data_IF_521518527989
#
_entry.id   IF_521518527989
#
_cell.length_a   1.000
_cell.length_b   1.000
_cell.length_c   1.000
_cell.angle_alpha   90.00
_cell.angle_beta   90.00
_cell.angle_gamma   90.00
#
_symmetry.space_group_name_H-M   'P 1'
#
loop_
_entity.id
_entity.type
_entity.pdbx_description
1 polymer ?
#
# COMPACT_ATOMS: atom_id res chain seq x y z
N UNK A 1 -6.52 -8.77 7.27
CA UNK A 1 -5.79 -10.01 7.71
C UNK A 1 -5.85 -10.58 8.25
N UNK A 2 -5.46 -11.80 8.78
CA UNK A 2 -5.52 -12.51 10.05
C UNK A 2 -4.61 -13.04 10.51
N UNK A 3 -3.99 -13.20 11.71
CA UNK A 3 -2.80 -13.56 12.38
C UNK A 3 -2.54 -15.38 11.89
N UNK A 4 -1.86 -15.17 10.96
CA UNK A 4 -0.66 -16.37 10.64
C UNK A 4 0.10 -16.48 10.46
N UNK A 5 1.14 -17.50 10.01
CA UNK A 5 2.37 -17.54 9.26
C UNK A 5 2.09 -17.16 7.90
N UNK A 6 2.77 -16.19 7.42
CA UNK A 6 3.04 -15.32 5.69
C UNK A 6 4.26 -16.82 5.00
N UNK A 7 3.70 -17.02 3.81
CA UNK A 7 5.16 -17.59 2.78
C UNK A 7 5.96 -16.50 2.89
N UNK A 8 7.34 -16.99 2.67
CA UNK A 8 8.29 -16.55 2.90
C UNK A 8 8.04 -15.40 0.96
N UNK A 9 8.87 -14.14 0.71
CA UNK A 9 8.81 -13.87 -0.52
C UNK A 9 9.46 -14.62 -1.40
N UNK A 10 9.16 -14.36 -2.92
CA UNK A 10 10.34 -15.29 -3.70
C UNK A 10 11.22 -15.37 -3.83
N UNK A 11 11.92 -16.11 -3.83
CA UNK A 11 13.58 -16.04 -3.74
C UNK A 11 13.94 -17.04 -4.89
N UNK A 12 15.28 -16.81 -5.14
CA UNK A 12 15.81 -18.15 -5.70
C UNK A 12 16.82 -19.15 -5.01
N UNK A 13 16.24 -20.09 -5.41
CA UNK A 13 16.58 -21.43 -4.71
C UNK A 13 17.78 -22.43 -5.67
N UNK A 14 19.13 -22.91 -5.00
CA UNK A 14 19.99 -23.44 -6.09
C UNK A 14 19.12 -24.84 -6.55
N UNK A 15 18.11 -25.25 -6.70
CA UNK A 15 17.62 -26.25 -7.34
C UNK A 15 16.68 -25.79 -8.35
N UNK A 16 16.66 -24.33 -8.05
CA UNK A 16 15.59 -24.13 -9.33
C UNK A 16 14.02 -23.94 -9.09
N UNK A 17 14.00 -24.94 -7.88
CA UNK A 17 12.33 -25.02 -7.34
C UNK A 17 11.66 -24.30 -6.34
N UNK A 18 10.87 -23.15 -6.12
CA UNK A 18 10.58 -22.48 -5.53
C UNK A 18 10.43 -22.86 -3.95
N UNK A 19 10.45 -22.29 -3.42
CA UNK A 19 10.52 -22.93 -1.80
C UNK A 19 9.42 -22.66 -1.08
N UNK A 20 9.07 -24.26 -0.69
CA UNK A 20 7.88 -24.03 0.28
C UNK A 20 7.77 -24.28 1.32
N UNK A 21 7.24 -23.14 1.64
CA UNK A 21 7.24 -23.27 3.44
C UNK A 21 5.73 -23.78 3.40
N UNK A 22 6.19 -24.48 5.09
CA UNK A 22 4.25 -24.99 5.71
C UNK A 22 3.97 -23.79 6.13
N UNK A 23 2.39 -23.69 5.38
CA UNK A 23 1.70 -22.58 5.88
C UNK A 23 0.93 -22.89 7.13
N UNK A 24 0.60 -22.56 8.03
CA UNK A 24 -0.34 -22.55 9.13
C UNK A 24 -1.62 -21.55 8.40
N UNK A 25 -2.53 -22.20 7.51
CA UNK A 25 -3.75 -21.94 7.08
C UNK A 25 -4.62 -21.92 8.28
N UNK A 26 -4.46 -22.09 9.67
CA UNK A 26 -5.87 -21.98 10.50
C UNK A 26 -5.96 -19.99 10.87
N UNK A 27 -6.81 -19.60 10.11
CA UNK A 27 -7.71 -18.33 10.04
C UNK A 27 -7.96 -18.07 11.59
N UNK A 28 -6.90 -17.56 12.62
CA UNK A 28 -7.79 -16.80 13.95
C UNK A 28 -8.54 -15.77 13.44
N UNK A 29 -9.96 -16.50 14.61
CA UNK A 29 -10.85 -15.23 14.43
C UNK A 29 -10.74 -13.83 14.19
N UNK A 30 -9.55 -13.13 14.47
CA UNK A 30 -9.46 -11.74 14.81
C UNK A 30 -9.02 -11.46 13.26
N UNK A 31 -9.72 -10.29 12.77
CA UNK A 31 -9.32 -9.73 11.60
C UNK A 31 -8.56 -8.29 12.06
N UNK A 32 -7.20 -7.72 11.39
CA UNK A 32 -6.51 -6.80 10.94
C UNK A 32 -7.53 -6.28 9.59
N UNK A 33 -7.91 -4.73 9.38
CA UNK A 33 -7.08 -4.23 8.45
C UNK A 33 -6.57 -3.11 8.20
N UNK A 34 -5.83 -2.89 7.48
CA UNK A 34 -4.61 -1.91 7.36
C UNK A 34 -5.28 -0.53 6.19
N UNK A 35 -5.86 0.41 6.84
CA UNK A 35 -6.25 1.28 6.01
C UNK A 35 -4.48 2.20 5.50
N UNK A 36 -4.62 2.91 4.19
CA UNK A 36 -3.01 3.78 4.16
C UNK A 36 -3.45 4.26 3.06
N UNK A 37 -2.85 5.38 2.88
CA UNK A 37 -2.39 6.51 2.46
C UNK A 37 -1.26 7.17 1.67
N UNK A 38 -0.63 6.50 0.26
CA UNK A 38 0.14 6.92 -0.33
C UNK A 38 0.47 8.74 -0.71
N UNK A 39 0.85 9.33 -0.19
CA UNK A 39 1.42 10.86 -0.47
C UNK A 39 2.78 10.59 -1.65
N UNK A 40 2.23 10.57 -2.74
CA UNK A 40 2.71 10.80 -4.29
C UNK A 40 4.07 11.46 -4.58
N UNK A 41 3.98 12.98 -3.93
CA UNK A 41 5.39 13.82 -4.14
C UNK A 41 6.55 13.27 -3.59
N UNK A 42 6.46 12.66 -2.28
CA UNK A 42 7.73 12.76 -1.69
C UNK A 42 7.55 10.86 -1.47
N UNK A 43 6.38 10.14 -1.59
CA UNK A 43 6.71 8.51 -1.36
C UNK A 43 5.80 8.53 0.10
N UNK A 44 5.89 9.33 0.81
CA UNK A 44 5.64 9.05 2.36
C UNK A 44 4.29 8.05 2.49
N UNK A 45 3.80 7.04 3.13
CA UNK A 45 2.84 6.66 3.75
C UNK A 45 2.06 6.74 5.03
N UNK A 46 0.87 7.03 5.04
CA UNK A 46 0.11 6.86 6.48
C UNK A 46 -0.61 5.67 6.37
N UNK A 47 -0.58 4.91 7.65
CA UNK A 47 -1.47 3.85 7.89
C UNK A 47 -1.95 3.73 9.37
N UNK A 48 -2.71 2.64 8.80
CA UNK A 48 -3.29 2.50 10.78
C UNK A 48 -4.09 1.16 10.03
N UNK A 49 -4.55 0.95 11.34
CA UNK A 49 -5.30 -0.30 11.66
C UNK A 49 -6.72 -0.31 12.20
N UNK A 50 -7.72 -1.09 11.94
CA UNK A 50 -9.01 -1.22 12.84
C UNK A 50 -9.00 -2.86 12.77
N UNK A 51 -10.34 -3.12 13.32
CA UNK A 51 -10.85 -4.48 13.41
C UNK A 51 -11.86 -4.89 11.85
N UNK A 52 -11.92 -3.97 11.26
CA UNK A 52 -13.18 -3.80 10.51
C UNK A 52 -12.88 -2.76 9.32
N UNK A 53 -13.01 -2.98 8.13
CA UNK A 53 -13.68 -2.12 6.75
C UNK A 53 -14.89 -1.00 6.99
N UNK A 54 -14.72 0.02 7.35
CA UNK A 54 -16.45 0.71 7.96
C UNK A 54 -16.12 2.47 6.96
N UNK A 55 -17.23 2.97 7.20
CA UNK A 55 -16.96 4.53 6.50
C UNK A 55 -16.62 4.74 7.66
N UNK A 56 -16.70 4.83 8.70
CA UNK A 56 -16.06 4.97 10.00
C UNK A 56 -14.43 5.19 9.72
N UNK A 57 -14.08 4.15 9.43
CA UNK A 57 -12.01 4.15 9.22
C UNK A 57 -11.94 4.56 8.31
N UNK A 58 -12.74 4.89 6.86
CA UNK A 58 -12.18 6.25 5.92
C UNK A 58 -12.29 7.25 6.25
N UNK A 59 -12.95 7.87 6.90
CA UNK A 59 -13.62 9.49 7.52
C UNK A 59 -12.07 8.98 8.28
N UNK A 60 -11.89 8.58 8.98
CA UNK A 60 -10.78 8.59 9.99
C UNK A 60 -9.43 8.50 8.83
N UNK A 61 -8.97 8.13 7.92
CA UNK A 61 -8.54 8.27 7.40
C UNK A 61 -8.11 9.72 6.68
N UNK A 62 -9.47 10.10 6.24
CA UNK A 62 -9.40 11.40 5.58
C UNK A 62 -9.10 12.55 6.83
N UNK A 63 -9.53 12.48 7.74
CA UNK A 63 -9.09 13.02 8.69
C UNK A 63 -7.84 13.10 8.90
N UNK A 64 -7.23 11.94 9.30
CA UNK A 64 -5.97 11.84 9.65
C UNK A 64 -4.77 12.77 8.21
N UNK A 65 -5.42 12.29 6.90
CA UNK A 65 -4.89 12.87 5.58
C UNK A 65 -4.76 14.49 6.11
N UNK A 66 -5.74 15.20 5.99
CA UNK A 66 -6.08 16.51 6.43
C UNK A 66 -5.65 17.08 7.54
N UNK A 67 -4.54 16.28 8.77
CA UNK A 67 -4.04 16.39 9.90
C UNK A 67 -2.74 16.53 9.11
N UNK A 68 -2.34 15.70 8.33
CA UNK A 68 -0.96 15.73 7.99
C UNK A 68 -0.59 16.71 6.53
N UNK A 69 -1.53 17.04 6.28
CA UNK A 69 -1.15 18.09 5.01
C UNK A 69 -2.32 18.98 5.36
N UNK A 70 -1.36 19.93 6.59
CA UNK A 70 -2.18 21.30 6.88
C UNK A 70 -2.61 22.47 6.28
N UNK A 71 -1.73 22.07 4.46
CA UNK A 71 -1.78 23.48 4.03
C UNK A 71 -2.11 22.99 2.57
N UNK A 72 -2.62 23.84 1.53
CA UNK A 72 -2.28 22.97 0.18
C UNK A 72 -4.23 22.71 -0.02
N UNK A 73 -4.19 22.47 -1.74
CA UNK A 73 -5.03 21.28 -1.49
C UNK A 73 -5.03 19.83 -1.84
N UNK A 74 -5.78 19.03 -1.03
CA UNK A 74 -5.33 17.42 -1.26
C UNK A 74 -6.49 16.38 -2.10
N UNK A 75 -5.70 16.49 -3.03
CA UNK A 75 -6.57 15.29 -4.11
C UNK A 75 -6.09 13.66 -3.31
N UNK A 76 -7.52 13.29 -3.32
CA UNK A 76 -7.51 11.73 -2.78
C UNK A 76 -7.75 10.83 -3.94
N UNK A 77 -7.14 10.28 -4.54
CA UNK A 77 -7.32 9.29 -5.87
C UNK A 77 -7.52 8.57 -5.09
N UNK A 78 -8.48 7.26 -5.22
CA UNK A 78 -9.30 6.36 -4.75
C UNK A 78 -10.30 5.54 -5.53
N UNK A 79 -10.85 3.90 -5.49
CA UNK A 79 -11.04 3.48 -5.86
C UNK A 79 -12.82 3.78 -5.75
N UNK A 80 -13.49 3.58 -6.59
CA UNK A 80 -15.06 4.18 -6.35
C UNK A 80 -16.40 2.64 -5.43
N UNK A 81 -16.00 2.99 -4.20
CA UNK A 81 -16.29 2.13 -3.19
C UNK A 81 -17.33 3.25 -2.71
N UNK A 82 -18.60 2.18 -2.52
CA UNK A 82 -20.01 2.39 -1.64
C UNK A 82 -19.52 3.61 -0.48
N UNK A 83 -18.52 3.32 0.04
CA UNK A 83 -18.35 3.48 1.43
C UNK A 83 -17.68 5.20 1.37
N UNK A 84 -17.29 5.42 0.47
CA UNK A 84 -16.31 7.07 -0.52
C UNK A 84 -17.55 7.62 -0.52
N UNK A 85 -18.14 7.48 -0.83
CA UNK A 85 -19.56 8.50 -0.81
C UNK A 85 -21.28 8.42 -0.20
N UNK A 86 -20.72 7.97 0.76
CA UNK A 86 -21.89 7.30 2.31
C UNK A 86 -21.78 9.11 2.48
N UNK A 87 -23.17 9.10 3.24
CA UNK A 87 -23.68 10.55 4.02
C UNK A 87 -22.34 11.32 4.44
N UNK A 88 -21.88 10.55 5.69
CA UNK A 88 -20.90 10.71 6.54
C UNK A 88 -19.94 11.37 5.90
N UNK A 89 -18.97 11.06 4.84
CA UNK A 89 -18.16 11.33 3.70
C UNK A 89 -18.68 12.38 2.94
N UNK A 90 -19.86 12.81 2.55
CA UNK A 90 -20.21 13.96 1.81
C UNK A 90 -19.85 14.88 2.38
N UNK A 91 -20.75 14.67 3.67
CA UNK A 91 -20.73 16.03 4.72
C UNK A 91 -19.30 16.17 5.50
N UNK A 92 -18.44 15.26 5.75
CA UNK A 92 -17.28 15.89 5.72
C UNK A 92 -16.68 16.94 4.90
N UNK A 93 -16.71 16.20 3.61
CA UNK A 93 -16.24 16.66 2.50
C UNK A 93 -16.55 18.32 1.87
N UNK A 94 -18.14 18.46 2.21
CA UNK A 94 -18.35 19.88 2.42
C UNK A 94 -17.93 20.75 3.65
N UNK A 95 -17.54 20.14 4.62
CA UNK A 95 -16.69 20.87 5.48
C UNK A 95 -15.49 21.44 5.33
N UNK A 96 -14.70 20.67 4.46
CA UNK A 96 -13.43 20.73 4.30
C UNK A 96 -13.19 20.89 2.90
N UNK A 97 -13.15 21.75 2.41
CA UNK A 97 -13.68 22.03 0.63
C UNK A 97 -12.10 22.04 -0.37
N UNK A 98 -11.09 21.98 0.39
CA UNK A 98 -9.72 21.81 0.13
C UNK A 98 -9.30 20.59 -0.12
N UNK A 99 -10.36 19.14 0.37
CA UNK A 99 -10.13 18.22 -0.49
C UNK A 99 -11.26 17.21 -1.12
N UNK A 100 -10.31 17.17 -2.67
CA UNK A 100 -10.87 16.66 -3.49
C UNK A 100 -10.89 15.28 -3.63
N UNK A 101 -11.99 14.48 -3.70
CA UNK A 101 -12.06 13.13 -3.62
C UNK A 101 -11.88 12.98 -5.93
N UNK A 102 -11.37 12.37 -6.07
CA UNK A 102 -10.81 11.86 -7.07
C UNK A 102 -10.90 10.59 -7.62
N UNK A 103 -11.73 10.16 -8.04
CA UNK A 103 -12.47 8.59 -8.28
C UNK A 103 -11.20 8.27 -9.59
N UNK A 104 -11.00 6.66 -9.40
CA UNK A 104 -10.58 6.23 -10.20
C UNK A 104 -11.26 5.44 -11.10
N UNK A 105 -11.45 5.47 -12.88
CA UNK A 105 -12.82 4.81 -13.55
C UNK A 105 -12.73 3.39 -13.20
N UNK A 106 -13.29 2.76 -13.48
CA UNK A 106 -14.05 1.54 -13.49
C UNK A 106 -13.06 0.55 -14.18
N UNK A 107 -12.71 -0.26 -14.08
CA UNK A 107 -11.37 -1.47 -14.65
C UNK A 107 -10.09 -0.40 -14.86
N UNK A 108 -10.01 0.55 -14.12
CA UNK A 108 -8.60 1.27 -14.49
C UNK A 108 -8.27 1.23 -12.87
N UNK A 109 -7.88 -0.15 -11.88
CA UNK A 109 -7.39 0.03 -10.81
C UNK A 109 -5.59 0.14 -10.96
N UNK A 110 -5.41 -0.52 -12.08
CA UNK A 110 -3.77 -0.26 -12.30
C UNK A 110 -3.27 0.96 -12.37
N UNK A 111 -4.24 1.73 -12.32
CA UNK A 111 -3.51 3.09 -12.04
C UNK A 111 -3.13 3.61 -10.92
N UNK A 112 -3.76 3.02 -9.56
CA UNK A 112 -3.54 3.16 -8.60
C UNK A 112 -2.24 3.07 -7.56
N UNK A 113 -1.50 4.18 -7.92
CA UNK A 113 0.05 3.85 -7.13
C UNK A 113 -0.16 3.23 -5.46
N UNK A 114 -1.29 2.98 -4.77
CA UNK A 114 -1.51 2.67 -3.90
C UNK A 114 -0.93 0.79 -3.81
N UNK A 115 -1.23 0.69 -4.66
CA UNK A 115 -1.02 -1.04 -4.96
C UNK A 115 0.34 -1.63 -5.21
N UNK A 116 1.25 -0.31 -5.79
CA UNK A 116 2.93 -0.67 -5.74
C UNK A 116 2.98 -0.70 -4.56
N UNK A 117 2.89 0.31 -3.81
CA UNK A 117 3.40 0.42 -2.28
C UNK A 117 2.75 -0.75 -1.43
N UNK A 118 1.48 -1.18 -1.66
CA UNK A 118 1.12 -2.70 -0.54
C UNK A 118 2.02 -3.71 -1.02
N UNK A 119 2.59 -3.88 -2.27
CA UNK A 119 3.12 -4.98 -3.00
C UNK A 119 4.66 -4.83 -2.22
N UNK A 120 5.08 -4.12 -1.87
CA UNK A 120 6.18 -3.85 -1.13
C UNK A 120 6.18 -3.89 0.62
N UNK A 121 5.14 -3.64 1.28
CA UNK A 121 4.66 -3.72 2.11
C UNK A 121 4.38 -4.61 2.74
N UNK A 122 3.57 -5.67 1.51
CA UNK A 122 3.20 -7.21 2.23
C UNK A 122 4.57 -7.95 2.24
N UNK A 123 5.32 -7.30 1.12
CA UNK A 123 7.03 -8.13 1.74
C UNK A 123 7.65 -7.76 2.43
N UNK A 124 7.84 -6.48 3.12
CA UNK A 124 8.34 -6.17 4.31
C UNK A 124 7.95 -6.23 5.93
N UNK A 125 6.57 -6.42 5.93
CA UNK A 125 6.16 -6.39 6.93
C UNK A 125 5.76 -8.04 7.41
N UNK A 126 5.37 -8.59 6.05
CA UNK A 126 4.80 -10.24 6.68
C UNK A 126 5.27 -11.31 6.32
N UNK A 127 6.56 -11.25 5.02
CA UNK A 127 6.95 -12.46 4.10
C UNK A 127 7.72 -13.19 5.30
N UNK A 128 7.44 -14.14 5.10
CA UNK A 128 8.65 -15.49 6.00
C UNK A 128 7.90 -15.15 7.56
N UNK A 129 6.78 -14.15 8.22
CA UNK A 129 6.64 -13.65 9.22
C UNK A 129 5.50 -14.56 10.05
N UNK A 130 5.63 -14.83 11.22
CA UNK A 130 4.60 -15.68 11.87
C UNK A 130 3.63 -14.93 12.47
N UNK A 131 2.50 -14.74 13.19
CA UNK A 131 1.65 -13.90 14.37
C UNK A 131 1.08 -14.59 15.01
N UNK A 132 0.72 -14.09 16.43
CA UNK A 132 -0.21 -15.09 17.38
C UNK A 132 -1.15 -14.46 17.03
N UNK A 133 -1.21 -13.10 17.30
CA UNK A 133 -2.45 -12.01 17.51
C UNK A 133 -2.36 -10.75 16.75
N UNK A 134 -3.74 -10.20 16.73
CA UNK A 134 -4.15 -8.53 16.08
C UNK A 134 -2.84 -7.80 16.55
N UNK A 135 -2.38 -7.82 17.81
CA UNK A 135 -1.30 -6.83 18.04
C UNK A 135 -0.14 -7.07 17.32
N UNK A 136 0.75 -8.35 17.31
CA UNK A 136 1.85 -8.44 16.49
C UNK A 136 1.29 -7.76 15.02
N UNK A 137 0.14 -7.98 14.41
CA UNK A 137 -0.08 -7.59 12.91
C UNK A 137 0.46 -5.71 12.90
N UNK A 138 -0.38 -5.09 14.17
CA UNK A 138 -0.76 -4.08 14.15
C UNK A 138 0.86 -3.65 14.42
N UNK A 139 2.00 -4.30 15.16
CA UNK A 139 3.26 -3.65 15.35
C UNK A 139 3.91 -3.57 14.21
N UNK A 140 3.58 -5.10 13.74
CA UNK A 140 4.35 -5.20 12.20
C UNK A 140 4.21 -3.86 11.22
N UNK A 141 2.77 -3.35 10.82
CA UNK A 141 2.15 -2.76 10.04
C UNK A 141 3.07 -1.45 9.92
N UNK A 142 3.05 -1.01 11.43
CA UNK A 142 3.72 0.30 12.07
C UNK A 142 5.13 0.29 11.86
N UNK A 143 6.04 -0.57 12.22
CA UNK A 143 7.64 -0.77 11.99
C UNK A 143 7.87 -0.94 10.64
N UNK A 144 6.88 -1.74 9.71
CA UNK A 144 7.06 -1.76 8.07
C UNK A 144 7.03 -0.27 7.69
N UNK A 145 5.83 0.35 7.77
CA UNK A 145 5.71 1.58 7.45
C UNK A 145 6.61 2.70 8.00
N UNK A 146 7.15 2.66 9.37
CA UNK A 146 7.88 3.36 9.49
C UNK A 146 9.22 3.39 8.76
N UNK A 147 9.69 2.15 8.38
CA UNK A 147 11.13 1.45 7.50
C UNK A 147 11.15 1.88 5.93
N UNK A 148 9.39 1.53 5.60
CA UNK A 148 9.47 2.15 4.33
C UNK A 148 9.47 3.58 4.00
N UNK A 149 9.22 4.26 5.19
CA UNK A 149 8.98 5.87 4.52
C UNK A 149 10.72 6.41 4.99
N UNK A 150 11.25 5.52 5.98
CA UNK A 150 12.50 5.83 6.19
C UNK A 150 13.29 6.25 4.59
N UNK A 151 12.78 5.71 3.61
CA UNK A 151 13.64 5.27 2.62
C UNK A 151 12.52 5.80 1.17
N UNK A 152 11.56 6.80 1.71
CA UNK A 152 10.28 6.94 0.62
C UNK A 152 11.48 7.66 -0.35
N UNK A 153 10.66 8.16 -1.66
CA UNK A 153 11.14 8.73 -2.45
C UNK A 153 9.54 8.76 -3.61
N UNK A 154 9.92 9.96 -4.16
CA UNK A 154 8.92 10.80 -4.98
C UNK A 154 8.18 9.48 -6.04
N UNK A 155 6.59 8.78 -6.10
CA UNK A 155 6.26 7.83 -6.69
C UNK A 155 5.53 8.39 -8.32
N UNK A 156 5.77 8.22 -9.38
CA UNK A 156 5.20 8.67 -10.43
C UNK A 156 4.89 7.43 -11.64
N UNK A 157 3.79 8.35 -12.23
CA UNK A 157 2.71 7.25 -13.21
C UNK A 157 3.36 6.88 -14.48
N UNK A 158 3.82 5.85 -14.59
CA UNK A 158 4.56 5.33 -15.54
C UNK A 158 6.23 4.88 -15.26
N UNK A 159 6.35 4.52 -16.27
CA UNK A 159 7.68 4.55 -16.16
C UNK A 159 8.49 6.20 -16.62
N UNK A 160 9.22 6.28 -15.92
CA UNK A 160 10.34 7.11 -16.11
C UNK A 160 11.30 6.89 -17.73
N UNK A 161 10.91 8.22 -18.19
CA UNK A 161 11.96 7.84 -19.68
C UNK A 161 12.76 7.36 -19.41
N UNK A 162 13.34 6.24 -19.92
CA UNK A 162 14.17 5.32 -19.92
C UNK A 162 15.85 6.74 -20.32
N UNK A 163 16.08 6.87 -19.93
CA UNK A 163 17.34 7.40 -20.21
C UNK A 163 18.08 6.48 -21.01
N UNK A 164 18.33 7.44 -22.48
CA UNK A 164 18.78 6.59 -24.07
C UNK A 164 19.70 5.63 -23.18
N UNK A 165 19.68 4.28 -22.84
CA UNK A 165 20.56 3.79 -23.09
C UNK A 165 21.04 3.22 -24.71
N UNK A 166 22.24 4.28 -24.79
CA UNK A 166 22.96 3.75 -25.68
C UNK A 166 23.10 2.09 -25.81
N UNK A 167 22.80 1.41 -25.85
CA UNK A 167 23.29 0.06 -25.67
C UNK A 167 24.11 -0.67 -26.66
N UNK A 168 25.61 0.14 -26.47
CA UNK A 168 26.74 -0.20 -27.26
C UNK A 168 26.56 -1.53 -27.46
N UNK A 169 25.69 -2.64 -28.33
CA UNK A 169 25.98 -3.92 -28.82
C UNK A 169 27.32 -3.82 -29.72
N UNK A 170 28.53 -4.04 -28.66
CA UNK A 170 29.44 -4.42 -30.06
C UNK A 170 29.41 -5.73 -29.69
N UNK A 171 28.65 -6.71 -30.32
CA UNK A 171 28.78 -8.27 -30.85
C UNK A 171 29.92 -7.92 -31.86
N UNK A 172 30.84 -8.64 -31.49
CA UNK A 172 31.95 -9.04 -32.36
C UNK A 172 32.18 -10.54 -32.13
N UNK A 173 31.65 -10.98 -33.16
CA UNK A 173 31.43 -12.31 -33.58
C UNK A 173 32.33 -12.56 -34.64
N UNK A 174 33.61 -13.40 -33.29
CA UNK A 174 35.22 -13.70 -34.39
C UNK A 174 34.73 -15.35 -34.62
N UNK A 175 34.52 -15.57 -35.73
CA UNK A 175 34.59 -16.66 -36.78
C UNK A 175 35.84 -17.68 -36.52
#
# INVERSE_FOLDING_TARGET
MTPRTFPPAPGWSRSGHRSKAPLDDHRGPEQVWVYGALRVHDGQELTFTAPSRTTAGYLKLLQALDQANPAGELNVVSDQLSRHTSGPIQHWLVAHPRAHPVPIPTGACWRNLQEGWWRRFRREAFAGQSFADAQELELATRVATEQLNARAHPWIWGRPPRPYRHLRRRFVYRL
#
